data_IF_416542072955
#
_entry.id   IF_416542072955
#
_cell.length_a   1.000
_cell.length_b   1.000
_cell.length_c   1.000
_cell.angle_alpha   90.00
_cell.angle_beta   90.00
_cell.angle_gamma   90.00
#
_symmetry.space_group_name_H-M   'P 1'
#
loop_
_entity.id
_entity.type
_entity.pdbx_description
1 polymer ?
#
# COMPACT_ATOMS: atom_id res chain seq x y z
N UNK A 1 -18.80 11.21 33.83
CA UNK A 1 -17.15 11.30 33.61
C UNK A 1 -17.13 12.47 32.01
N UNK A 2 -15.99 13.31 32.31
CA UNK A 2 -15.93 14.01 31.30
C UNK A 2 -15.09 13.00 30.11
N UNK A 3 -15.75 13.24 29.48
CA UNK A 3 -14.84 12.63 27.86
C UNK A 3 -13.65 13.57 27.92
N UNK A 4 -12.23 12.86 27.96
CA UNK A 4 -10.94 13.63 27.17
C UNK A 4 -10.67 14.02 26.10
N UNK A 5 -11.91 13.15 25.28
CA UNK A 5 -11.66 12.78 23.75
C UNK A 5 -12.53 13.66 22.88
N UNK A 6 -12.26 14.71 22.09
CA UNK A 6 -13.28 15.03 21.48
C UNK A 6 -13.33 13.96 19.91
N UNK A 7 -14.69 13.98 19.24
CA UNK A 7 -14.27 13.25 17.54
C UNK A 7 -14.89 13.91 16.71
N UNK A 8 -13.89 14.15 15.66
CA UNK A 8 -14.81 14.96 14.50
C UNK A 8 -14.85 13.83 13.19
N UNK A 9 -15.52 13.49 12.67
CA UNK A 9 -16.02 12.77 11.50
C UNK A 9 -16.23 14.01 10.03
N UNK A 10 -15.27 13.36 9.67
CA UNK A 10 -14.46 13.93 8.37
C UNK A 10 -15.59 12.44 7.35
N UNK A 11 -16.23 12.41 6.26
CA UNK A 11 -17.28 12.13 5.10
C UNK A 11 -15.70 12.56 3.84
N UNK A 12 -15.69 11.25 2.90
CA UNK A 12 -15.37 10.75 2.23
C UNK A 12 -15.93 10.88 1.07
N UNK A 13 -15.77 11.62 0.07
CA UNK A 13 -16.79 11.19 -1.21
C UNK A 13 -16.19 10.56 -2.10
N UNK A 14 -17.16 10.16 -3.72
CA UNK A 14 -16.44 9.52 -4.61
C UNK A 14 -15.46 9.74 -4.90
N UNK A 15 -15.78 11.43 -5.52
CA UNK A 15 -15.21 12.56 -5.90
C UNK A 15 -13.21 12.11 -5.53
N UNK A 16 -12.85 12.20 -3.91
CA UNK A 16 -11.92 11.53 -3.00
C UNK A 16 -11.65 10.30 -3.85
N UNK A 17 -12.18 9.14 -3.72
CA UNK A 17 -12.13 8.42 -4.20
C UNK A 17 -11.91 7.98 -5.25
N UNK A 18 -11.95 8.67 -6.39
CA UNK A 18 -12.03 8.32 -8.14
C UNK A 18 -10.39 9.37 -8.68
N UNK A 19 -9.96 10.01 -7.36
CA UNK A 19 -8.96 10.85 -8.00
C UNK A 19 -7.48 10.25 -7.45
N UNK A 20 -6.82 10.28 -9.07
CA UNK A 20 -5.22 9.38 -8.56
C UNK A 20 -4.50 10.24 -7.79
N UNK A 21 -4.38 11.54 -6.94
CA UNK A 21 -4.02 11.91 -5.97
C UNK A 21 -4.77 11.40 -4.98
N UNK A 22 -5.87 10.72 -4.32
CA UNK A 22 -6.01 10.10 -3.22
C UNK A 22 -5.04 9.08 -2.61
N UNK A 23 -4.20 8.35 -3.92
CA UNK A 23 -3.25 7.19 -3.49
C UNK A 23 -2.04 7.71 -2.64
N UNK A 24 -1.50 9.09 -2.80
CA UNK A 24 -0.89 9.85 -2.60
C UNK A 24 -0.85 10.88 -0.84
N UNK A 25 0.36 11.10 -0.67
CA UNK A 25 -0.24 12.51 0.79
C UNK A 25 -0.42 13.71 0.18
N UNK A 26 -1.41 14.06 -0.82
CA UNK A 26 -2.15 14.80 -1.56
C UNK A 26 -3.10 16.04 -0.74
N UNK A 27 -3.94 15.00 -0.73
CA UNK A 27 -5.41 15.91 -0.04
C UNK A 27 -4.96 16.10 1.82
N UNK A 28 -5.21 17.21 2.58
CA UNK A 28 -4.69 17.53 3.93
C UNK A 28 -5.43 18.36 3.91
N UNK A 29 -6.20 17.50 5.80
CA UNK A 29 -7.42 18.41 6.37
C UNK A 29 -6.42 19.47 7.43
N UNK A 30 -6.77 20.66 7.49
CA UNK A 30 -6.12 21.20 8.52
C UNK A 30 -7.02 21.46 9.50
N UNK A 31 -6.81 21.42 10.81
CA UNK A 31 -7.65 21.52 12.23
C UNK A 31 -7.06 22.46 12.73
N UNK A 32 -7.65 23.75 13.49
CA UNK A 32 -6.84 24.99 14.40
C UNK A 32 -8.30 24.90 15.38
N UNK A 33 -7.12 24.96 16.16
CA UNK A 33 -8.05 25.62 17.82
C UNK A 33 -8.29 26.98 17.62
N UNK A 34 -9.31 26.49 17.88
CA UNK A 34 -10.08 28.43 17.73
C UNK A 34 -10.56 29.01 19.40
N UNK A 35 -10.96 28.08 20.41
CA UNK A 35 -10.97 28.25 21.56
C UNK A 35 -11.10 26.86 22.36
N UNK A 36 -10.23 27.25 24.37
CA UNK A 36 -9.94 26.61 24.51
C UNK A 36 -10.28 26.71 26.09
N UNK A 37 -11.23 25.44 26.60
CA UNK A 37 -11.82 25.53 27.84
C UNK A 37 -10.95 25.33 28.84
N UNK A 38 -10.40 25.90 30.26
CA UNK A 38 -10.21 24.87 31.54
C UNK A 38 -8.30 25.14 31.29
N UNK A 39 -7.96 26.30 29.96
CA UNK A 39 -6.13 26.54 29.81
C UNK A 39 -6.46 28.07 29.72
N UNK A 40 -5.23 28.74 30.21
CA UNK A 40 -5.15 30.57 30.23
C UNK A 40 -4.89 30.51 28.82
N UNK A 41 -4.40 30.46 27.83
CA UNK A 41 -4.77 30.58 26.82
C UNK A 41 -4.04 29.28 25.19
N UNK A 42 -4.21 29.90 24.02
CA UNK A 42 -4.01 29.35 23.10
C UNK A 42 -2.57 29.87 22.26
N UNK A 43 -1.36 29.22 22.03
CA UNK A 43 -0.38 29.52 21.61
C UNK A 43 -0.63 29.56 19.74
N UNK A 44 -0.81 31.23 20.04
CA UNK A 44 -0.93 31.78 18.71
C UNK A 44 0.18 31.75 17.53
N UNK A 45 1.49 31.60 18.02
CA UNK A 45 2.52 32.18 17.91
C UNK A 45 3.15 33.97 17.92
N UNK A 46 4.19 34.39 16.88
CA UNK A 46 3.86 35.23 16.53
C UNK A 46 4.55 35.64 15.20
N UNK A 47 3.73 36.72 13.87
CA UNK A 47 4.19 36.37 13.23
C UNK A 47 5.10 37.21 12.82
N UNK A 48 6.13 37.52 12.32
CA UNK A 48 7.28 38.01 10.98
C UNK A 48 6.46 38.70 9.90
N UNK A 49 5.91 38.90 9.95
CA UNK A 49 4.73 39.38 8.75
C UNK A 49 3.85 39.73 8.92
N UNK A 50 3.29 40.77 8.04
CA UNK A 50 1.35 41.36 8.50
C UNK A 50 0.63 40.34 8.06
N UNK A 51 0.52 39.87 6.94
CA UNK A 51 0.00 38.17 6.52
C UNK A 51 0.52 36.93 6.38
N UNK A 52 0.81 36.40 7.45
CA UNK A 52 1.27 35.21 7.71
C UNK A 52 0.82 34.03 7.18
N UNK A 53 1.64 32.89 6.23
CA UNK A 53 0.95 31.63 6.18
C UNK A 53 1.39 30.70 7.26
N UNK A 54 0.01 30.20 7.65
CA UNK A 54 0.37 29.18 8.75
C UNK A 54 1.24 28.65 8.71
N UNK A 55 1.40 27.87 7.34
CA UNK A 55 2.21 26.75 7.33
C UNK A 55 3.21 26.86 6.62
N UNK A 56 3.81 28.16 6.29
CA UNK A 56 5.15 28.88 6.42
C UNK A 56 6.18 29.10 7.46
N UNK A 57 6.81 28.26 7.77
CA UNK A 57 7.68 28.70 9.10
C UNK A 57 8.59 30.60 9.32
N UNK A 58 8.86 30.67 7.51
CA UNK A 58 9.81 32.15 7.57
C UNK A 58 8.80 33.03 7.60
N UNK A 59 6.92 33.14 7.95
CA UNK A 59 6.51 34.04 8.12
C UNK A 59 6.41 34.23 9.81
N UNK A 60 6.96 33.54 10.64
CA UNK A 60 6.77 33.82 12.10
C UNK A 60 7.92 33.64 13.10
N UNK A 61 7.96 34.54 13.54
CA UNK A 61 9.18 34.78 14.32
C UNK A 61 9.31 33.81 15.78
N UNK A 62 8.14 33.38 16.41
CA UNK A 62 7.71 32.13 17.12
C UNK A 62 6.39 31.65 15.95
N UNK A 63 6.54 29.96 16.11
CA UNK A 63 5.66 29.25 15.64
C UNK A 63 4.39 29.18 16.38
N UNK A 64 3.49 28.90 15.46
CA UNK A 64 2.16 28.97 16.50
C UNK A 64 2.20 27.51 16.36
N UNK A 65 1.23 27.00 17.46
CA UNK A 65 1.37 25.81 17.69
C UNK A 65 -0.40 25.39 17.99
N UNK A 66 -1.15 26.21 17.80
CA UNK A 66 -2.56 25.74 17.29
C UNK A 66 -3.26 25.30 16.29
N UNK A 67 -2.59 24.34 15.78
CA UNK A 67 -3.29 23.82 14.43
C UNK A 67 -2.33 22.27 14.25
N UNK A 68 -2.81 21.43 13.47
CA UNK A 68 -2.75 20.17 13.18
C UNK A 68 -2.62 20.08 11.64
N UNK A 69 -2.41 19.37 10.78
CA UNK A 69 -2.52 19.01 9.57
C UNK A 69 -2.69 17.46 9.26
N UNK A 70 -3.48 16.50 9.09
CA UNK A 70 -4.05 15.57 8.77
C UNK A 70 -3.74 15.57 6.98
N UNK A 71 -2.94 14.36 6.70
CA UNK A 71 -2.84 13.79 5.20
C UNK A 71 -3.76 12.65 5.18
N UNK A 72 -4.11 12.45 4.17
CA UNK A 72 -5.16 12.10 4.09
C UNK A 72 -4.70 10.56 2.58
N UNK A 73 -4.55 9.75 2.74
CA UNK A 73 -4.37 8.76 1.90
C UNK A 73 -5.27 7.68 2.00
N UNK A 74 -5.59 7.25 0.76
CA UNK A 74 -6.42 5.91 0.24
C UNK A 74 -5.67 4.90 0.34
N UNK A 75 -5.69 3.55 0.48
CA UNK A 75 -5.09 2.34 0.66
C UNK A 75 -6.44 1.61 0.49
N UNK A 76 -6.24 0.95 -0.53
CA UNK A 76 -7.55 -0.37 -1.21
C UNK A 76 -7.50 -1.19 0.26
N UNK A 77 -8.44 -2.24 0.31
CA UNK A 77 -8.58 -3.39 0.95
C UNK A 77 -7.83 -4.23 0.59
N UNK A 78 -6.67 -4.61 -0.69
CA UNK A 78 -5.59 -5.38 -1.03
C UNK A 78 -4.59 -4.87 -0.49
N UNK A 79 -4.13 -3.74 -0.30
CA UNK A 79 -2.98 -3.12 -0.16
C UNK A 79 -2.35 -3.92 1.27
N UNK A 80 -0.98 -4.14 1.11
CA UNK A 80 -0.52 -4.44 2.24
C UNK A 80 1.12 -5.28 1.61
N UNK A 81 1.47 -5.76 2.49
CA UNK A 81 2.70 -7.05 2.38
C UNK A 81 1.89 -8.41 2.45
N UNK A 82 2.60 -9.33 1.91
CA UNK A 82 2.17 -10.58 2.16
C UNK A 82 3.43 -11.61 1.74
N UNK A 83 3.37 -12.67 2.74
CA UNK A 83 4.18 -14.11 2.59
C UNK A 83 3.65 -14.82 0.92
N UNK A 84 4.72 -14.80 0.37
CA UNK A 84 4.34 -15.47 -1.38
C UNK A 84 5.05 -17.16 -1.29
N UNK A 85 4.17 -17.72 -1.87
CA UNK A 85 4.20 -19.12 -1.88
C UNK A 85 3.70 -19.52 -3.05
N UNK A 86 4.11 -20.61 -3.89
CA UNK A 86 3.75 -21.20 -4.85
C UNK A 86 4.55 -22.07 -5.94
N UNK A 87 4.13 -22.07 -6.78
CA UNK A 87 4.62 -23.13 -8.20
C UNK A 87 5.02 -22.73 -8.87
N UNK A 88 6.31 -22.05 -10.12
CA UNK A 88 6.17 -21.67 -11.19
C UNK A 88 6.66 -22.96 -12.01
N UNK A 89 6.16 -22.58 -13.33
CA UNK A 89 6.74 -23.49 -14.81
C UNK A 89 7.45 -21.91 -15.14
N UNK A 90 9.00 -22.53 -15.28
CA UNK A 90 9.83 -21.03 -15.82
C UNK A 90 10.21 -21.85 -17.39
N UNK A 91 10.42 -21.32 -18.03
CA UNK A 91 11.21 -21.21 -19.55
C UNK A 91 12.04 -20.10 -19.66
N UNK A 92 12.98 -20.91 -19.82
CA UNK A 92 14.36 -19.63 -20.67
C UNK A 92 14.77 -20.18 -21.49
N UNK A 93 14.81 -19.63 -22.36
CA UNK A 93 15.67 -20.06 -24.11
C UNK A 93 15.02 -20.81 -24.57
N UNK A 94 13.77 -21.62 -24.43
CA UNK A 94 13.34 -22.75 -24.26
C UNK A 94 13.35 -24.10 -23.89
N UNK A 95 13.98 -23.85 -23.04
CA UNK A 95 14.01 -24.91 -21.37
C UNK A 95 13.16 -24.50 -20.50
N UNK A 96 12.50 -25.53 -19.98
CA UNK A 96 11.77 -25.24 -18.97
C UNK A 96 11.84 -26.22 -17.78
N UNK A 97 11.64 -25.31 -16.82
CA UNK A 97 11.79 -26.39 -15.54
C UNK A 97 10.52 -25.37 -14.58
N UNK A 98 10.24 -26.73 -13.38
CA UNK A 98 9.15 -26.51 -12.17
C UNK A 98 10.18 -25.91 -11.34
N UNK A 99 9.51 -24.67 -9.98
CA UNK A 99 10.22 -24.31 -9.20
C UNK A 99 9.07 -24.35 -8.15
N UNK A 100 9.19 -24.42 -6.95
CA UNK A 100 8.03 -24.88 -6.05
C UNK A 100 8.53 -23.58 -4.61
N UNK A 101 8.24 -22.74 -4.62
CA UNK A 101 8.69 -21.82 -3.59
C UNK A 101 7.58 -21.89 -2.38
N UNK A 102 7.95 -22.48 -1.41
CA UNK A 102 7.46 -22.07 -0.17
C UNK A 102 8.51 -22.61 0.72
N UNK A 103 8.17 -22.18 2.10
CA UNK A 103 9.37 -22.52 3.40
C UNK A 103 8.43 -23.40 4.15
N UNK A 104 9.09 -24.19 4.77
CA UNK A 104 8.73 -25.06 5.88
C UNK A 104 7.82 -24.80 6.93
N UNK A 105 8.07 -23.49 7.05
CA UNK A 105 6.84 -22.15 7.75
C UNK A 105 6.48 -21.02 7.33
N UNK A 106 5.00 -20.98 7.12
CA UNK A 106 4.73 -19.22 6.12
C UNK A 106 5.79 -18.44 6.31
N UNK A 107 5.99 -17.84 7.63
CA UNK A 107 6.92 -16.80 8.24
C UNK A 107 8.01 -16.98 7.22
N UNK A 108 8.42 -17.85 6.84
CA UNK A 108 9.78 -17.34 5.91
C UNK A 108 10.19 -17.61 4.63
N UNK A 109 8.66 -17.78 3.91
CA UNK A 109 8.03 -17.41 2.35
C UNK A 109 8.90 -16.10 1.88
N UNK A 110 9.02 -15.71 0.76
CA UNK A 110 8.83 -14.65 0.50
C UNK A 110 7.83 -13.39 0.70
N UNK A 111 8.51 -12.12 1.32
CA UNK A 111 7.82 -10.89 1.51
C UNK A 111 8.04 -10.28 -0.08
N UNK A 112 6.39 -9.75 0.09
CA UNK A 112 5.92 -9.22 -1.41
C UNK A 112 4.74 -8.21 -1.05
N UNK A 113 4.76 -6.91 -1.53
CA UNK A 113 4.35 -5.76 -1.55
C UNK A 113 3.33 -5.39 -2.58
N UNK A 114 2.03 -5.71 -2.35
CA UNK A 114 1.13 -4.87 -2.73
C UNK A 114 0.83 -3.67 -2.74
N UNK A 115 0.67 -2.86 -3.88
CA UNK A 115 0.49 -1.31 -3.45
C UNK A 115 -0.65 -0.82 -4.43
N UNK A 116 -1.55 -0.04 -3.67
CA UNK A 116 -2.64 0.33 -4.36
C UNK A 116 -2.06 1.48 -5.14
N UNK A 117 -3.07 1.40 -6.88
CA UNK A 117 -2.27 2.43 -7.51
C UNK A 117 -3.60 2.89 -8.16
N UNK A 118 -4.79 2.50 -8.28
CA UNK A 118 -5.99 3.25 -7.61
C UNK A 118 -7.76 2.72 -6.94
N UNK A 119 -8.62 3.23 -7.06
CA UNK A 119 -9.41 3.00 -6.25
C UNK A 119 -9.75 1.74 -6.08
N UNK A 120 -9.86 0.17 -7.27
CA UNK A 120 -9.71 -1.01 -6.92
C UNK A 120 -8.57 -1.90 -7.75
N UNK A 121 -7.48 -0.74 -8.29
CA UNK A 121 -6.20 -1.27 -8.65
C UNK A 121 -5.00 -1.49 -7.75
N UNK A 122 -4.14 -2.59 -8.08
CA UNK A 122 -3.29 -2.76 -7.34
C UNK A 122 -1.58 -3.15 -7.93
N UNK A 123 -0.77 -2.74 -7.28
CA UNK A 123 0.53 -3.29 -8.16
C UNK A 123 1.67 -4.01 -7.64
N UNK A 124 1.74 -5.23 -7.99
CA UNK A 124 2.83 -6.12 -7.04
C UNK A 124 3.82 -6.42 -8.27
N UNK A 125 4.76 -6.13 -7.90
CA UNK A 125 6.42 -6.18 -7.96
C UNK A 125 7.40 -7.37 -7.97
N UNK A 126 7.61 -8.39 -8.80
CA UNK A 126 7.86 -9.35 -8.63
C UNK A 126 9.26 -9.68 -9.65
N UNK A 127 10.18 -10.75 -9.03
CA UNK A 127 11.33 -10.73 -9.62
C UNK A 127 11.73 -12.45 -10.25
N UNK A 128 12.45 -12.39 -11.43
CA UNK A 128 12.86 -13.55 -12.00
C UNK A 128 14.08 -13.70 -12.07
N UNK A 129 14.84 -14.57 -12.22
CA UNK A 129 16.33 -15.20 -12.67
C UNK A 129 16.38 -15.77 -13.91
N UNK A 130 17.02 -14.96 -14.50
CA UNK A 130 17.66 -15.67 -15.72
C UNK A 130 18.75 -17.00 -15.54
N UNK A 131 19.18 -17.66 -16.75
CA UNK A 131 20.23 -18.71 -16.55
C UNK A 131 21.55 -18.35 -15.82
N UNK A 132 21.87 -16.95 -16.21
CA UNK A 132 22.74 -16.76 -15.75
C UNK A 132 23.09 -16.38 -14.20
N UNK A 133 21.42 -16.50 -13.79
CA UNK A 133 21.28 -16.31 -11.96
C UNK A 133 21.02 -14.57 -11.96
N UNK A 134 21.43 -13.52 -13.14
CA UNK A 134 20.90 -12.32 -13.46
C UNK A 134 19.32 -12.15 -12.86
N UNK A 135 18.74 -10.89 -11.52
CA UNK A 135 17.63 -10.81 -11.30
C UNK A 135 16.97 -9.67 -12.34
N UNK A 136 15.65 -10.35 -13.27
CA UNK A 136 14.60 -9.05 -13.79
C UNK A 136 13.58 -9.43 -13.00
N UNK A 137 13.15 -7.60 -13.25
CA UNK A 137 11.80 -6.96 -12.19
C UNK A 137 10.77 -6.87 -13.20
N UNK A 138 9.69 -7.52 -12.89
CA UNK A 138 8.41 -6.77 -13.50
C UNK A 138 7.25 -7.01 -12.42
N UNK A 139 6.28 -5.94 -13.10
CA UNK A 139 5.22 -5.53 -12.44
C UNK A 139 3.89 -6.15 -12.47
N UNK A 140 3.15 -6.54 -12.07
CA UNK A 140 1.78 -7.03 -12.48
C UNK A 140 0.86 -5.72 -12.35
N UNK A 141 -0.21 -5.56 -12.57
CA UNK A 141 -1.37 -5.25 -12.33
C UNK A 141 -2.36 -6.07 -12.26
N UNK A 142 -2.99 -5.53 -10.73
CA UNK A 142 -4.58 -5.95 -10.86
C UNK A 142 -5.53 -5.82 -10.50
N UNK A 143 -6.49 -5.75 -11.20
CA UNK A 143 -7.87 -5.07 -11.18
C UNK A 143 -8.90 -6.07 -10.39
N UNK A 144 -9.71 -5.45 -9.54
CA UNK A 144 -10.27 -6.29 -8.41
C UNK A 144 -11.74 -5.92 -8.91
N UNK A 145 -12.44 -6.64 -8.47
CA UNK A 145 -14.56 -6.61 -8.11
C UNK A 145 -15.07 -6.50 -7.44
N UNK A 146 -16.12 -6.23 -6.46
CA UNK A 146 -16.52 -6.16 -5.11
C UNK A 146 -16.57 -7.96 -4.87
N UNK A 147 -16.71 -8.26 -5.62
CA UNK A 147 -16.83 -9.98 -4.92
C UNK A 147 -15.27 -10.74 -4.42
N UNK A 148 -14.18 -9.35 -5.02
CA UNK A 148 -12.96 -10.01 -4.73
C UNK A 148 -12.25 -10.98 -5.89
N UNK A 149 -12.95 -10.81 -6.88
CA UNK A 149 -12.29 -11.42 -8.11
C UNK A 149 -11.06 -10.33 -8.65
N UNK A 150 -10.43 -10.91 -9.28
CA UNK A 150 -8.99 -10.58 -9.81
C UNK A 150 -8.58 -10.49 -11.34
N UNK A 151 -8.02 -9.74 -12.30
CA UNK A 151 -7.69 -9.42 -13.64
C UNK A 151 -6.44 -9.16 -13.29
N UNK A 152 -5.49 -10.44 -14.10
CA UNK A 152 -3.74 -9.70 -13.48
C UNK A 152 -3.59 -9.21 -15.51
N UNK A 153 -2.94 -8.20 -15.50
CA UNK A 153 -2.44 -7.77 -16.27
C UNK A 153 -1.00 -6.96 -16.57
N UNK A 154 -0.06 -6.94 -17.62
CA UNK A 154 1.28 -6.16 -17.59
C UNK A 154 0.87 -4.58 -16.68
N UNK A 155 1.83 -4.53 -15.23
CA UNK A 155 2.49 -2.95 -15.35
C UNK A 155 3.57 -2.51 -15.84
N UNK A 156 4.51 -3.34 -16.23
CA UNK A 156 5.51 -2.91 -16.63
C UNK A 156 5.46 -3.04 -18.67
N UNK A 157 6.35 -1.83 -19.44
CA UNK A 157 6.94 -2.02 -20.76
C UNK A 157 7.68 -2.96 -21.11
N UNK A 158 7.21 -3.33 -22.34
CA UNK A 158 7.98 -5.08 -22.65
C UNK A 158 7.88 -6.61 -22.06
N UNK A 159 6.85 -6.32 -21.05
CA UNK A 159 6.07 -7.72 -20.34
C UNK A 159 4.76 -7.64 -21.10
N UNK A 160 4.46 -8.98 -21.36
CA UNK A 160 2.93 -8.92 -21.20
C UNK A 160 2.36 -10.30 -20.13
N UNK A 161 1.71 -9.89 -19.11
CA UNK A 161 0.84 -10.45 -18.55
C UNK A 161 -0.03 -11.16 -18.66
N UNK A 162 -1.47 -12.11 -18.27
CA UNK A 162 -2.88 -12.45 -18.36
C UNK A 162 -2.91 -13.52 -17.34
N UNK A 163 -4.09 -13.30 -16.58
CA UNK A 163 -4.15 -14.40 -15.87
C UNK A 163 -5.51 -14.03 -15.04
N UNK A 164 -5.75 -14.58 -13.84
CA UNK A 164 -6.67 -13.73 -12.69
C UNK A 164 -6.65 -14.62 -11.46
N UNK A 165 -7.15 -14.22 -10.48
CA UNK A 165 -7.30 -14.53 -9.30
C UNK A 165 -8.20 -13.97 -7.86
N UNK A 166 -8.11 -14.48 -6.80
CA UNK A 166 -9.35 -13.78 -6.18
C UNK A 166 -8.88 -13.88 -4.91
N UNK A 167 -9.54 -12.86 -3.79
CA UNK A 167 -8.94 -12.71 -2.29
C UNK A 167 -10.06 -13.20 -1.53
N UNK A 168 -9.73 -13.68 -0.95
CA UNK A 168 -10.48 -14.42 0.40
C UNK A 168 -10.27 -13.98 1.58
N UNK A 169 -11.13 -13.18 2.41
CA UNK A 169 -10.91 -13.16 3.92
C UNK A 169 -10.73 -14.26 4.58
N UNK A 170 -10.11 -14.65 5.05
CA UNK A 170 -9.34 -15.39 5.96
C UNK A 170 -9.18 -17.23 4.95
N UNK A 171 -8.93 -16.76 4.26
CA UNK A 171 -9.05 -17.55 3.14
C UNK A 171 -7.63 -18.92 3.63
N UNK A 172 -6.66 -18.82 4.19
CA UNK A 172 -5.53 -19.26 4.84
C UNK A 172 -6.23 -19.43 6.22
N UNK A 173 -6.03 -20.76 6.54
CA UNK A 173 -6.34 -21.31 7.82
C UNK A 173 -5.03 -21.65 8.59
N UNK A 174 -5.54 -21.38 10.24
CA UNK A 174 -4.19 -21.81 11.44
C UNK A 174 -2.82 -21.24 10.78
N UNK A 175 -2.97 -20.50 9.27
CA UNK A 175 -1.64 -19.72 9.11
C UNK A 175 -0.82 -19.17 10.34
N UNK A 176 0.04 -17.75 9.43
CA UNK A 176 0.67 -16.88 10.26
C UNK A 176 0.61 -16.93 11.46
N UNK A 177 1.49 -17.01 12.32
CA UNK A 177 1.30 -16.91 14.05
C UNK A 177 0.04 -17.58 14.79
N UNK A 178 -0.48 -18.58 13.69
CA UNK A 178 -1.58 -19.37 14.21
C UNK A 178 -2.97 -19.00 13.95
N UNK A 179 -2.87 -18.25 13.03
CA UNK A 179 -4.46 -17.17 12.94
C UNK A 179 -4.86 -17.81 11.69
N UNK A 180 -5.86 -17.59 11.62
CA UNK A 180 -6.86 -17.42 10.19
C UNK A 180 -6.10 -15.81 9.53
N UNK A 181 -5.83 -16.13 8.03
CA UNK A 181 -5.18 -14.71 7.51
C UNK A 181 -6.14 -14.78 6.15
N UNK A 182 -5.90 -13.60 5.52
CA UNK A 182 -6.66 -12.58 4.03
C UNK A 182 -5.24 -13.58 3.05
N UNK A 183 -6.01 -13.93 2.01
CA UNK A 183 -5.55 -14.10 1.00
C UNK A 183 -5.39 -14.05 -0.32
N UNK A 184 -4.75 -14.02 -1.11
CA UNK A 184 -4.64 -13.65 -2.35
C UNK A 184 -4.36 -14.95 -3.03
N UNK A 185 -5.26 -15.76 -4.31
CA UNK A 185 -4.66 -16.65 -4.48
C UNK A 185 -4.60 -16.08 -6.43
N UNK A 186 -3.48 -16.49 -7.11
CA UNK A 186 -3.47 -15.91 -8.67
C UNK A 186 -2.52 -16.88 -9.25
N UNK A 187 -3.57 -17.34 -10.27
CA UNK A 187 -2.75 -18.02 -11.65
C UNK A 187 -2.50 -17.14 -12.75
N UNK A 188 -1.68 -17.17 -13.67
CA UNK A 188 -1.05 -16.30 -14.24
C UNK A 188 0.08 -16.33 -15.04
N UNK A 189 0.19 -16.00 -16.34
CA UNK A 189 1.26 -15.87 -17.35
C UNK A 189 2.03 -14.87 -17.31
N UNK A 190 3.29 -14.85 -17.49
CA UNK A 190 4.34 -13.43 -18.06
C UNK A 190 5.25 -13.98 -19.29
N UNK A 191 5.56 -12.84 -19.85
CA UNK A 191 6.45 -13.54 -20.58
C UNK A 191 7.37 -12.06 -20.96
N UNK A 192 8.59 -11.90 -20.57
CA UNK A 192 10.05 -11.05 -20.57
C UNK A 192 10.42 -11.13 -21.53
N UNK A 193 9.75 -10.61 -22.89
CA UNK A 193 10.04 -10.75 -24.57
C UNK A 193 11.51 -10.49 -24.72
N UNK A 194 12.46 -9.94 -23.80
CA UNK A 194 13.36 -8.91 -23.99
C UNK A 194 15.17 -9.91 -23.20
N UNK A 195 14.17 -10.64 -22.44
CA UNK A 195 14.74 -11.85 -21.89
C UNK A 195 14.57 -13.12 -22.47
N UNK A 196 13.79 -13.27 -23.18
CA UNK A 196 13.57 -14.62 -23.81
C UNK A 196 13.05 -15.71 -21.90
N UNK A 197 12.32 -15.14 -21.57
CA UNK A 197 11.79 -15.83 -20.35
C UNK A 197 10.05 -16.03 -20.37
N UNK A 198 9.77 -16.54 -20.28
CA UNK A 198 8.27 -16.80 -19.73
C UNK A 198 7.61 -17.64 -18.49
N UNK A 199 7.09 -17.73 -17.97
CA UNK A 199 6.58 -17.65 -16.32
C UNK A 199 5.19 -18.17 -16.47
N UNK A 200 4.82 -19.59 -15.75
CA UNK A 200 3.62 -19.72 -15.79
C UNK A 200 3.50 -20.45 -14.12
N UNK A 201 2.94 -19.29 -13.59
CA UNK A 201 2.70 -19.35 -11.77
C UNK A 201 1.23 -19.47 -11.17
N UNK A 202 1.10 -20.33 -10.34
CA UNK A 202 -0.08 -20.27 -9.31
C UNK A 202 1.00 -19.96 -7.87
N UNK A 203 0.26 -18.92 -7.31
CA UNK A 203 0.85 -17.82 -6.33
C UNK A 203 -0.88 -17.99 -5.22
N UNK A 204 0.06 -18.22 -3.87
CA UNK A 204 -0.69 -17.83 -2.95
C UNK A 204 0.24 -16.83 -1.47
N UNK A 205 -0.71 -15.77 -1.68
CA UNK A 205 -0.16 -14.46 -0.93
C UNK A 205 -0.91 -14.44 0.19
N UNK A 206 -0.47 -14.66 1.44
CA UNK A 206 -0.99 -14.51 2.69
C UNK A 206 -0.83 -12.81 3.75
N UNK A 207 -1.64 -12.42 3.86
CA UNK A 207 -1.55 -11.07 4.32
C UNK A 207 -0.58 -11.53 5.92
N UNK A 208 0.43 -10.28 5.75
CA UNK A 208 1.42 -10.28 6.83
C UNK A 208 0.85 -9.16 7.47
N UNK A 209 0.73 -8.05 6.99
CA UNK A 209 0.26 -6.99 7.59
C UNK A 209 -0.36 -5.72 6.54
N UNK A 210 -1.23 -5.22 6.82
CA UNK A 210 -2.02 -4.27 6.06
C UNK A 210 -0.68 -2.47 5.58
N UNK A 211 0.01 -2.88 6.48
CA UNK A 211 1.21 -1.64 6.06
C UNK A 211 0.61 -0.33 6.57
N UNK A 212 -0.42 0.02 7.37
CA UNK A 212 -1.35 0.82 7.26
C UNK A 212 -0.89 1.86 8.79
N UNK A 213 0.28 2.68 8.91
CA UNK A 213 0.21 3.29 9.90
C UNK A 213 0.43 5.08 9.60
N UNK A 214 -0.49 5.37 10.52
CA UNK A 214 -0.17 7.03 10.86
C UNK A 214 0.89 7.42 11.29
N UNK A 215 1.32 8.07 10.47
CA UNK A 215 2.76 9.00 10.55
C UNK A 215 2.53 10.64 11.28
N UNK A 216 3.08 10.64 12.51
CA UNK A 216 3.21 11.61 13.51
C UNK A 216 4.55 12.17 12.76
N UNK A 217 4.01 13.22 12.05
CA UNK A 217 5.83 14.24 12.22
C UNK A 217 5.47 15.14 13.76
N UNK A 218 6.46 14.72 14.51
CA UNK A 218 6.58 15.97 15.43
C UNK A 218 7.53 16.68 14.95
N UNK A 219 7.25 17.75 14.62
CA UNK A 219 8.32 19.15 14.58
C UNK A 219 7.94 19.98 15.49
N UNK A 220 7.84 19.33 16.58
CA UNK A 220 7.49 19.90 17.89
C UNK A 220 8.12 20.08 18.93
N UNK A 221 9.93 19.29 19.34
CA UNK A 221 10.39 19.53 20.04
C UNK A 221 11.75 20.33 19.97
N UNK A 222 11.99 21.41 19.98
CA UNK A 222 13.04 21.76 20.78
C UNK A 222 13.15 22.95 20.85
#
# INVERSE_FOLDING_TARGET
MNEISGRLEVQLTDAFFADKKSIERYYVIPLRMTDVQGADSILLGKPAVDSPVLTNADDWSILPKNYVLYAVKYANPWHGQYLRRGIDQITINGESKQVVRHAEFVEKDEDVDINTAAYKEDLLTLQVKDGAGAAHSFTLHLAFNDEGACIVTSGSPNVTASGSGKFVSKGEKNSLGGKDRDAIYLEYNVDLQDQNIQLATKDTLVLRTRNICLLYTSDAAD
#
